data_IF_837364428370
#
_entry.id   IF_837364428370
#
_cell.length_a   1.000
_cell.length_b   1.000
_cell.length_c   1.000
_cell.angle_alpha   90.00
_cell.angle_beta   90.00
_cell.angle_gamma   90.00
#
_symmetry.space_group_name_H-M   'P 1'
#
loop_
_entity.id
_entity.type
_entity.pdbx_description
1 polymer ?
#
# COMPACT_ATOMS: atom_id res chain seq x y z
N UNK A 1 -7.56 7.73 -7.51
CA UNK A 1 -7.13 6.65 -6.65
C UNK A 1 -5.77 7.05 -6.61
N UNK A 2 -5.24 6.97 -7.83
CA UNK A 2 -3.56 7.43 -7.34
C UNK A 2 -3.27 8.57 -6.08
N UNK A 3 -3.71 9.87 -6.57
CA UNK A 3 -3.12 10.86 -5.71
C UNK A 3 -4.25 10.77 -4.42
N UNK A 4 -4.97 9.85 -4.49
CA UNK A 4 -5.47 9.30 -3.10
C UNK A 4 -4.39 8.71 -2.34
N UNK A 5 -3.87 7.86 -2.90
CA UNK A 5 -2.76 6.50 -2.40
C UNK A 5 -1.64 7.25 -1.60
N UNK A 6 -1.03 7.97 -2.78
CA UNK A 6 -0.09 9.13 -2.48
C UNK A 6 0.03 9.93 -1.71
N UNK A 7 -1.01 10.59 -1.32
CA UNK A 7 -0.88 11.22 -0.52
C UNK A 7 -1.48 10.59 1.30
N UNK A 8 -2.03 9.96 1.42
CA UNK A 8 -1.70 8.81 2.28
C UNK A 8 -1.05 8.21 2.85
N UNK A 9 -0.20 7.72 1.73
CA UNK A 9 1.34 7.58 1.92
C UNK A 9 2.14 8.49 2.26
N UNK A 10 2.48 9.71 1.85
CA UNK A 10 2.81 10.73 2.29
C UNK A 10 2.86 11.61 3.68
N UNK A 11 1.88 11.52 3.76
CA UNK A 11 1.09 11.74 5.29
C UNK A 11 1.31 11.02 6.17
N UNK A 12 0.78 9.78 5.83
CA UNK A 12 0.63 8.85 7.11
C UNK A 12 1.31 7.43 6.93
N UNK A 13 1.74 7.04 5.90
CA UNK A 13 1.90 5.46 6.23
C UNK A 13 3.39 5.77 6.49
N UNK A 14 4.40 6.22 5.41
CA UNK A 14 5.84 6.43 5.75
C UNK A 14 5.95 7.22 6.95
N UNK A 15 5.19 7.50 7.95
CA UNK A 15 5.54 7.66 9.55
C UNK A 15 5.53 6.56 10.08
N UNK A 16 4.89 5.32 9.34
CA UNK A 16 4.31 4.27 10.73
C UNK A 16 5.63 3.46 10.89
N UNK A 17 5.51 2.84 12.07
CA UNK A 17 6.90 1.70 12.56
C UNK A 17 7.15 0.99 11.67
N UNK A 18 7.78 0.07 10.93
CA UNK A 18 8.23 -0.87 9.73
C UNK A 18 7.75 -0.68 8.31
N UNK A 19 7.44 1.14 7.99
CA UNK A 19 7.21 1.34 6.48
C UNK A 19 8.43 0.68 6.07
N UNK A 20 8.43 0.62 4.85
CA UNK A 20 9.81 0.26 4.09
C UNK A 20 9.29 1.04 2.08
N UNK A 21 8.38 0.77 2.50
CA UNK A 21 8.13 1.27 0.82
C UNK A 21 7.45 1.40 0.08
N UNK A 22 6.19 2.38 -0.71
CA UNK A 22 5.53 1.76 -1.63
C UNK A 22 5.42 2.34 -2.63
N UNK A 23 4.86 1.16 -3.79
CA UNK A 23 5.43 1.66 -5.19
C UNK A 23 3.69 1.50 -6.30
N UNK A 24 2.82 2.55 -6.04
CA UNK A 24 2.10 2.54 -7.23
C UNK A 24 1.94 1.95 -8.88
N UNK A 25 1.68 1.32 -9.25
CA UNK A 25 1.27 0.64 -10.24
C UNK A 25 -0.06 0.49 -11.16
N UNK A 26 -0.46 1.20 -12.50
CA UNK A 26 -1.59 1.09 -12.70
C UNK A 26 -1.24 -0.01 -14.03
N UNK A 27 -2.69 -0.52 -13.95
CA UNK A 27 -2.80 -1.78 -15.14
C UNK A 27 -2.69 -1.32 -16.54
N UNK A 28 -2.63 -1.74 -17.49
CA UNK A 28 -2.65 -1.25 -19.09
C UNK A 28 -3.76 -0.61 -19.07
N UNK A 29 -4.97 -1.53 -19.18
CA UNK A 29 -6.05 -0.99 -18.92
C UNK A 29 -7.15 0.23 -18.18
N UNK A 30 -5.87 0.69 -17.62
CA UNK A 30 -5.90 1.73 -17.06
C UNK A 30 -7.29 1.72 -15.51
N UNK A 31 -7.76 0.84 -15.08
CA UNK A 31 -8.56 0.78 -14.26
C UNK A 31 -8.27 0.07 -12.74
N UNK A 32 -7.03 -0.27 -12.69
CA UNK A 32 -6.87 -0.99 -11.75
C UNK A 32 -5.42 -0.41 -11.11
N UNK A 33 -5.34 0.06 -9.80
CA UNK A 33 -4.39 1.07 -9.49
C UNK A 33 -3.58 -0.37 -8.13
N UNK A 34 -2.65 -0.85 -8.38
CA UNK A 34 -1.68 -1.49 -7.48
C UNK A 34 -0.97 -1.04 -6.55
N UNK A 35 -0.76 -1.07 -5.41
CA UNK A 35 0.14 -0.54 -4.48
C UNK A 35 0.97 -1.80 -3.99
N UNK A 36 1.87 -1.70 -4.51
CA UNK A 36 3.05 -2.87 -3.82
C UNK A 36 3.85 -2.27 -2.67
N UNK A 37 2.94 -2.26 -1.33
CA UNK A 37 3.69 -1.71 -0.20
C UNK A 37 4.62 -2.62 0.65
N UNK A 38 5.90 -2.08 1.22
CA UNK A 38 6.10 -3.25 1.58
C UNK A 38 7.21 -2.46 3.54
N UNK A 39 6.71 -3.74 4.16
CA UNK A 39 6.64 -3.39 5.89
C UNK A 39 8.24 -4.47 6.25
N UNK A 40 8.36 -3.58 7.21
CA UNK A 40 9.54 -4.75 7.81
C UNK A 40 8.80 -6.25 8.51
N UNK A 41 7.45 -5.89 9.03
CA UNK A 41 7.06 -7.12 9.59
C UNK A 41 5.77 -7.01 9.16
N UNK A 42 5.14 -8.68 9.25
CA UNK A 42 3.23 -8.54 9.18
C UNK A 42 2.34 -7.77 10.41
N UNK A 43 3.07 -7.53 11.28
CA UNK A 43 2.85 -7.28 12.33
C UNK A 43 2.53 -5.55 12.34
N UNK A 44 3.73 -4.94 11.46
CA UNK A 44 3.56 -3.44 11.69
C UNK A 44 2.87 -3.15 10.54
N UNK A 45 2.25 -3.81 9.67
CA UNK A 45 1.16 -3.80 8.64
C UNK A 45 -0.33 -4.06 9.24
N UNK A 46 -0.13 -4.66 10.10
CA UNK A 46 -1.78 -5.49 10.89
C UNK A 46 -1.82 -3.96 11.79
N UNK A 47 -1.19 -3.09 12.53
CA UNK A 47 -1.25 -2.36 13.34
C UNK A 47 -1.48 -1.11 12.60
N UNK A 48 -1.04 -0.82 11.31
CA UNK A 48 -2.11 0.02 10.34
C UNK A 48 -3.96 0.00 10.51
N UNK A 49 -4.03 -1.04 10.60
CA UNK A 49 -5.91 -1.26 11.04
C UNK A 49 -5.96 -0.31 12.41
N UNK A 50 -4.73 -0.54 12.98
CA UNK A 50 -5.36 0.54 14.30
C UNK A 50 -5.51 1.82 13.96
N UNK A 51 -4.71 2.37 13.10
CA UNK A 51 -4.28 3.40 12.97
C UNK A 51 -5.86 4.77 12.59
N UNK A 52 -5.77 5.18 13.52
CA UNK A 52 -7.29 5.83 12.79
C UNK A 52 -7.42 6.80 11.76
N UNK A 53 -5.96 7.70 11.40
CA UNK A 53 -5.43 8.43 10.44
C UNK A 53 -5.52 7.36 8.98
N UNK A 54 -4.61 6.24 9.14
CA UNK A 54 -4.37 5.22 8.09
C UNK A 54 -5.76 4.60 7.50
N UNK A 55 -6.74 4.33 8.54
CA UNK A 55 -8.15 3.94 8.03
C UNK A 55 -9.29 5.24 7.56
N UNK A 56 -8.56 6.08 7.89
CA UNK A 56 -9.78 7.19 6.88
C UNK A 56 -8.98 6.90 5.50
N UNK A 57 -7.83 7.22 5.23
CA UNK A 57 -7.38 7.28 4.06
C UNK A 57 -7.58 5.73 2.83
N UNK A 58 -7.79 4.83 3.88
CA UNK A 58 -8.42 3.35 3.28
C UNK A 58 -9.48 3.31 2.89
N UNK A 59 -10.39 3.73 3.75
CA UNK A 59 -12.13 4.03 3.53
C UNK A 59 -12.08 5.22 2.41
N UNK A 60 -11.06 6.12 1.96
CA UNK A 60 -11.31 6.83 1.16
C UNK A 60 -11.01 6.51 -0.18
N UNK A 61 -10.01 5.40 -0.37
CA UNK A 61 -9.63 4.79 -1.50
C UNK A 61 -10.87 3.91 -2.11
N UNK A 62 -10.90 2.87 -0.83
CA UNK A 62 -12.29 2.09 -1.05
C UNK A 62 -13.71 2.31 -1.61
N UNK A 63 -13.98 4.17 -1.18
CA UNK A 63 -15.36 3.76 -1.86
C UNK A 63 -15.18 4.57 -3.22
N UNK A 64 -14.47 5.02 -3.77
CA UNK A 64 -13.84 5.47 -4.73
C UNK A 64 -13.66 4.01 -5.42
N UNK A 65 -13.53 3.05 -5.33
CA UNK A 65 -12.91 1.97 -6.23
C UNK A 65 -14.11 0.91 -5.52
N UNK A 66 -14.82 0.20 -7.04
CA UNK A 66 -15.57 -0.84 -7.19
C UNK A 66 -15.43 -2.16 -6.86
N UNK A 67 -13.87 -1.98 -6.60
CA UNK A 67 -13.61 -3.68 -6.03
C UNK A 67 -12.37 -2.74 -4.84
N UNK A 68 -12.08 -3.56 -3.59
CA UNK A 68 -10.99 -3.67 -3.03
C UNK A 68 -10.25 -4.95 -2.33
N UNK A 69 -9.07 -5.35 -2.51
CA UNK A 69 -8.60 -6.81 -2.26
C UNK A 69 -7.17 -6.96 -1.96
N UNK A 70 -7.30 -6.04 -0.58
CA UNK A 70 -6.16 -6.43 0.06
C UNK A 70 -4.90 -8.11 -0.15
N UNK A 71 -3.91 -8.18 -0.39
CA UNK A 71 -3.34 -9.26 -0.35
C UNK A 71 -1.93 -9.00 0.50
N UNK A 72 -1.56 -9.99 1.41
CA UNK A 72 0.18 -10.04 1.90
C UNK A 72 0.81 -11.08 1.25
N UNK A 73 1.62 -10.82 1.08
CA UNK A 73 3.13 -11.96 0.51
C UNK A 73 4.19 -11.71 1.00
N UNK A 74 4.67 -13.03 1.33
CA UNK A 74 6.24 -13.19 1.42
C UNK A 74 7.08 -13.81 0.31
N UNK A 75 7.84 -12.72 0.52
CA UNK A 75 9.34 -12.96 -0.78
C UNK A 75 9.65 -14.33 -0.36
N UNK A 76 9.63 -15.35 -1.45
CA UNK A 76 10.38 -16.32 -1.32
C UNK A 76 11.37 -16.59 -2.31
N UNK A 77 11.58 -15.60 -2.98
CA UNK A 77 12.81 -15.71 -4.02
C UNK A 77 12.59 -14.34 -4.53
N UNK A 78 13.94 -13.77 -4.90
CA UNK A 78 14.06 -12.51 -5.78
C UNK A 78 15.48 -12.81 -6.58
N UNK A 79 15.57 -12.20 -7.82
CA UNK A 79 16.78 -11.91 -8.86
C UNK A 79 16.62 -10.81 -9.34
N UNK A 80 18.21 -10.28 -9.35
CA UNK A 80 18.07 -8.64 -9.77
C UNK A 80 19.53 -9.01 -10.68
N UNK A 81 19.75 -8.55 -11.54
CA UNK A 81 20.63 -8.24 -12.24
C UNK A 81 21.73 -7.66 -11.71
N UNK A 82 22.72 -7.06 -10.99
CA UNK A 82 23.31 -6.33 -10.37
C UNK A 82 24.14 -5.36 -11.65
N UNK A 83 22.81 -3.85 -11.81
CA UNK A 83 23.79 -2.96 -12.72
C UNK A 83 24.74 -2.66 -11.11
#
# INVERSE_FOLDING_TARGET
MQSILKEATEKVMCKLPGYVSANLHISDDKKTVTNYAQWATLQDFQNIMKNEEAQKHMKLAASIATEFKPVTYNIIWTHSNND
#
